data_IF_180197475166
#
_entry.id   IF_180197475166
#
_cell.length_a   1.000
_cell.length_b   1.000
_cell.length_c   1.000
_cell.angle_alpha   90.00
_cell.angle_beta   90.00
_cell.angle_gamma   90.00
#
_symmetry.space_group_name_H-M   'P 1'
#
loop_
_entity.id
_entity.type
_entity.pdbx_description
1 polymer ?
#
# COMPACT_ATOMS: atom_id res chain seq x y z
N UNK A 1 5.81 -5.84 -14.19
CA UNK A 1 5.51 -4.77 -14.29
C UNK A 1 5.48 -3.64 -13.10
N UNK A 2 6.24 -2.37 -13.18
CA UNK A 2 6.47 -1.41 -12.78
C UNK A 2 4.84 -0.31 -12.67
N UNK A 3 4.37 0.26 -12.25
CA UNK A 3 3.56 1.08 -11.84
C UNK A 3 3.70 2.23 -11.45
N UNK A 4 2.88 3.46 -11.47
CA UNK A 4 2.97 4.79 -11.26
C UNK A 4 2.91 4.36 -9.14
N UNK A 5 2.90 5.15 -8.92
CA UNK A 5 2.55 5.33 -7.52
C UNK A 5 1.16 5.58 -7.08
N UNK A 6 0.69 7.07 -7.99
CA UNK A 6 -0.80 7.11 -7.84
C UNK A 6 -1.92 5.97 -8.25
N UNK A 7 -0.91 5.63 -9.52
CA UNK A 7 -1.97 4.05 -9.78
C UNK A 7 -2.09 2.75 -9.43
N UNK A 8 -0.76 2.98 -8.44
CA UNK A 8 -0.85 1.94 -7.33
C UNK A 8 -1.42 2.04 -6.68
N UNK A 9 -1.96 3.50 -5.56
CA UNK A 9 -2.67 3.92 -4.53
C UNK A 9 -4.26 3.80 -5.06
N UNK A 10 -4.85 3.97 -6.45
CA UNK A 10 -5.79 3.81 -6.76
C UNK A 10 -6.51 2.47 -6.98
N UNK A 11 -5.15 1.31 -7.52
CA UNK A 11 -5.17 0.07 -7.29
C UNK A 11 -5.68 -0.60 -5.96
N UNK A 12 -4.55 -0.04 -4.75
CA UNK A 12 -4.75 -0.61 -3.35
C UNK A 12 -6.07 -0.12 -2.65
N UNK A 13 -6.62 0.96 -3.13
CA UNK A 13 -7.74 1.13 -2.52
C UNK A 13 -8.78 0.47 -3.22
N UNK A 14 -9.15 0.28 -4.25
CA UNK A 14 -10.48 -0.40 -5.24
C UNK A 14 -11.51 0.39 -5.33
N UNK A 15 -11.91 1.48 -5.32
CA UNK A 15 -13.00 2.20 -5.08
C UNK A 15 -13.33 2.53 -3.39
N UNK A 16 -12.82 2.29 -2.76
CA UNK A 16 -12.40 2.78 -1.32
C UNK A 16 -12.27 4.08 -1.32
N UNK A 17 -12.58 4.91 -0.35
CA UNK A 17 -11.88 6.19 0.21
C UNK A 17 -11.81 6.06 2.04
N UNK A 18 -11.36 5.36 2.07
CA UNK A 18 -10.87 4.98 3.57
C UNK A 18 -9.29 4.71 3.79
N UNK A 19 -8.96 4.83 4.72
CA UNK A 19 -7.51 4.14 4.48
C UNK A 19 -7.02 3.47 4.71
N UNK A 20 -7.72 1.99 4.49
CA UNK A 20 -7.79 0.45 3.99
C UNK A 20 -8.79 0.40 2.70
N UNK A 21 -8.48 -0.59 1.84
CA UNK A 21 -9.45 -0.90 0.91
C UNK A 21 -10.73 -1.73 1.83
N UNK A 22 -10.67 -1.88 2.99
CA UNK A 22 -11.86 -2.87 3.83
C UNK A 22 -12.57 -1.47 4.88
N UNK A 23 -11.58 -0.66 5.03
CA UNK A 23 -12.27 0.51 6.06
C UNK A 23 -11.12 1.37 6.86
N UNK A 24 -11.53 1.60 7.71
CA UNK A 24 -9.96 2.67 8.37
C UNK A 24 -9.38 1.76 9.08
N UNK A 25 -8.07 2.56 9.54
CA UNK A 25 -7.12 1.56 9.91
C UNK A 25 -6.94 2.59 11.74
N UNK A 26 -7.20 1.88 12.36
CA UNK A 26 -7.70 1.96 14.09
C UNK A 26 -6.31 2.62 14.70
N UNK A 27 -5.49 1.73 14.84
CA UNK A 27 -4.19 1.59 15.22
C UNK A 27 -3.26 1.68 14.39
N UNK A 28 -2.42 2.40 14.64
CA UNK A 28 -0.75 3.37 13.56
C UNK A 28 0.11 2.95 14.58
N UNK A 29 0.32 1.72 15.94
CA UNK A 29 1.29 1.51 16.32
C UNK A 29 1.69 0.13 15.51
N UNK A 30 2.22 -1.40 16.04
CA UNK A 30 2.50 -2.03 15.55
C UNK A 30 1.54 -2.98 16.81
N UNK A 31 0.50 -3.36 16.78
CA UNK A 31 -0.43 -3.84 17.65
C UNK A 31 -1.60 -4.22 16.59
N UNK A 32 -1.76 -4.86 17.35
CA UNK A 32 -3.56 -5.67 16.40
C UNK A 32 -4.72 -4.49 15.70
N UNK A 33 -5.00 -4.65 14.56
CA UNK A 33 -5.87 -3.76 13.86
C UNK A 33 -6.52 -4.58 13.23
N UNK A 34 -7.96 -4.93 13.71
CA UNK A 34 -8.83 -5.64 13.15
C UNK A 34 -9.24 -5.75 11.62
N UNK A 35 -8.59 -4.65 10.86
CA UNK A 35 -8.91 -4.54 9.59
C UNK A 35 -8.12 -4.88 8.75
N UNK A 36 -7.10 -4.30 8.97
CA UNK A 36 -5.43 -4.61 8.73
C UNK A 36 -5.26 -6.11 8.61
N UNK A 37 -5.43 -6.76 9.90
CA UNK A 37 -5.00 -8.25 10.08
C UNK A 37 -6.04 -8.64 8.88
N UNK A 38 -7.49 -8.75 8.59
CA UNK A 38 -7.61 -9.07 7.21
C UNK A 38 -7.37 -9.15 6.06
N UNK A 39 -6.59 -8.02 5.81
CA UNK A 39 -5.87 -7.69 4.33
C UNK A 39 -4.32 -7.59 4.17
N UNK A 40 -4.04 -7.88 5.24
CA UNK A 40 -2.09 -7.51 5.30
C UNK A 40 -1.53 -8.16 6.27
N UNK A 41 -0.58 -8.77 6.22
CA UNK A 41 0.65 -9.44 6.68
C UNK A 41 1.99 -8.20 7.16
N UNK A 42 1.48 -7.43 8.55
CA UNK A 42 2.08 -6.14 9.45
C UNK A 42 2.80 -6.65 10.39
N UNK A 43 3.69 -6.13 11.30
CA UNK A 43 4.20 -6.47 12.64
C UNK A 43 3.53 -6.89 13.78
N UNK A 44 1.86 -6.74 13.69
CA UNK A 44 1.23 -7.03 14.32
C UNK A 44 0.68 -8.30 14.30
N UNK A 45 0.84 -9.07 13.20
CA UNK A 45 0.36 -10.50 13.25
C UNK A 45 1.64 -11.14 11.71
N UNK A 46 2.55 -11.04 11.79
CA UNK A 46 3.68 -11.60 10.51
C UNK A 46 4.50 -12.63 11.42
N UNK A 47 4.36 -12.23 12.52
CA UNK A 47 5.92 -13.21 13.03
C UNK A 47 7.19 -12.80 12.92
N UNK A 48 7.22 -11.51 12.63
CA UNK A 48 8.47 -11.24 12.07
C UNK A 48 8.73 -11.68 10.17
N UNK A 49 7.91 -12.04 9.53
CA UNK A 49 8.64 -12.35 8.58
C UNK A 49 7.42 -12.53 7.53
N UNK A 50 7.59 -12.67 6.00
CA UNK A 50 6.94 -12.73 4.91
C UNK A 50 5.82 -13.91 4.52
N UNK A 51 4.98 -13.94 3.65
CA UNK A 51 4.33 -15.03 3.75
C UNK A 51 3.79 -15.28 2.12
N UNK A 52 3.54 -16.18 1.91
CA UNK A 52 2.91 -16.76 0.65
C UNK A 52 1.49 -15.51 0.18
N UNK A 53 2.12 -15.22 -0.87
CA UNK A 53 1.05 -14.26 -1.51
C UNK A 53 -0.84 -14.74 -1.78
N UNK A 54 -1.39 -13.99 -1.67
CA UNK A 54 -2.68 -14.42 -1.29
C UNK A 54 -3.40 -15.09 -0.42
N UNK A 55 -2.74 -15.11 0.63
CA UNK A 55 -3.39 -15.72 2.03
C UNK A 55 -4.45 -14.73 2.49
N UNK A 56 -4.41 -13.71 2.83
CA UNK A 56 -5.22 -12.59 3.40
C UNK A 56 -6.21 -11.79 2.11
N UNK A 57 -7.52 -11.25 2.70
CA UNK A 57 -8.74 -10.86 1.58
C UNK A 57 -7.90 -9.82 1.03
N UNK A 58 -8.29 -10.30 -0.31
CA UNK A 58 -8.57 -9.22 -1.50
C UNK A 58 -9.11 -7.46 -1.72
N UNK A 59 -8.75 -6.79 -1.80
CA UNK A 59 -9.69 -5.51 -2.00
C UNK A 59 -10.82 -5.88 -3.36
N UNK A 60 -11.47 -4.97 -3.71
CA UNK A 60 -12.99 -5.49 -4.35
C UNK A 60 -12.12 -5.55 -5.63
N UNK A 61 -10.78 -5.55 -6.08
CA UNK A 61 -10.58 -5.65 -7.54
C UNK A 61 -9.71 -6.87 -7.63
N UNK A 62 -9.86 -7.34 -6.45
CA UNK A 62 -9.36 -8.76 -6.27
C UNK A 62 -7.68 -8.91 -6.25
N UNK A 63 -7.42 -7.56 -5.93
CA UNK A 63 -5.68 -7.57 -5.33
C UNK A 63 -5.33 -8.15 -4.32
N UNK A 64 -4.64 -8.77 -4.12
CA UNK A 64 -4.26 -9.18 -2.55
C UNK A 64 -2.76 -8.57 -2.21
N UNK A 65 -2.58 -8.62 -0.75
CA UNK A 65 -1.06 -8.11 -0.24
C UNK A 65 -0.75 -6.96 -0.52
N UNK A 66 -1.50 -6.23 -1.10
CA UNK A 66 -1.85 -4.16 -1.29
C UNK A 66 -1.67 -3.19 0.14
N UNK A 67 -1.53 -4.11 1.25
CA UNK A 67 -2.21 -3.43 2.82
C UNK A 67 -0.66 -4.12 3.44
N UNK A 68 0.54 -4.84 2.72
CA UNK A 68 1.47 -5.24 4.09
C UNK A 68 2.36 -6.49 2.87
N UNK A 69 2.80 -7.62 4.07
CA UNK A 69 4.01 -8.51 3.28
C UNK A 69 4.79 -7.70 2.99
N UNK A 70 4.85 -6.90 1.65
CA UNK A 70 6.24 -6.62 1.45
C UNK A 70 5.95 -5.26 0.61
N UNK A 71 6.63 -4.22 0.74
CA UNK A 71 7.13 -3.62 -0.19
C UNK A 71 6.84 -3.31 -1.64
N UNK A 72 6.15 -2.84 -2.17
CA UNK A 72 6.17 -2.76 -4.14
C UNK A 72 6.64 -1.46 -4.05
N UNK A 73 7.36 -1.69 -5.59
CA UNK A 73 8.34 -0.55 -6.15
C UNK A 73 7.26 -0.11 -6.69
N UNK A 74 7.50 1.77 -7.14
CA UNK A 74 6.44 2.43 -7.66
C UNK A 74 7.55 2.97 -8.97
N UNK A 75 7.18 3.25 -9.70
CA UNK A 75 8.27 3.94 -11.35
C UNK A 75 8.42 5.49 -10.99
N UNK A 76 8.07 5.76 -9.50
CA UNK A 76 8.22 7.45 -9.50
C UNK A 76 9.04 7.36 -8.86
N UNK A 77 10.37 8.46 -8.95
CA UNK A 77 10.63 9.23 -7.63
C UNK A 77 10.26 9.59 -6.67
N UNK A 78 10.64 9.75 -5.54
CA UNK A 78 10.26 9.86 -4.22
C UNK A 78 10.49 11.40 -4.06
N UNK A 79 9.48 12.29 -3.72
CA UNK A 79 9.50 13.90 -3.62
C UNK A 79 8.48 14.21 -3.56
N UNK A 80 8.19 15.34 -3.23
CA UNK A 80 7.12 16.46 -2.42
C UNK A 80 5.85 16.11 -3.46
N UNK A 81 4.57 15.64 -3.42
CA UNK A 81 3.15 15.69 -3.94
C UNK A 81 3.16 17.20 -4.14
N UNK A 82 2.76 17.57 -5.44
CA UNK A 82 1.97 19.15 -5.79
C UNK A 82 0.92 19.51 -5.01
N UNK A 83 0.66 20.26 -4.75
CA UNK A 83 -0.54 21.08 -3.67
C UNK A 83 -2.14 21.28 -4.49
N UNK A 84 -2.10 21.29 -5.51
CA UNK A 84 -3.09 20.83 -6.98
C UNK A 84 -3.04 19.57 -6.89
N UNK A 85 -4.71 19.00 -7.55
CA UNK A 85 -4.99 18.29 -8.19
C UNK A 85 -4.22 17.97 -10.25
N UNK A 86 -3.52 16.69 -9.89
CA UNK A 86 -2.91 16.89 -10.80
C UNK A 86 -3.70 15.53 -11.50
N UNK A 87 -4.01 15.01 -13.16
CA UNK A 87 -4.32 14.13 -13.58
C UNK A 87 -2.74 13.25 -13.83
N UNK A 88 -2.63 11.91 -14.15
CA UNK A 88 -1.67 11.41 -14.92
C UNK A 88 -0.46 11.46 -14.31
N UNK A 89 -0.29 11.87 -12.56
CA UNK A 89 0.87 12.08 -12.10
C UNK A 89 2.04 11.17 -12.57
N UNK A 90 3.07 11.57 -12.39
CA UNK A 90 4.71 10.70 -13.21
C UNK A 90 5.52 10.74 -11.95
N UNK A 91 4.84 11.59 -10.82
CA UNK A 91 5.62 11.97 -9.66
C UNK A 91 6.74 13.02 -10.19
N UNK A 92 8.11 13.25 -9.54
CA UNK A 92 8.81 14.42 -9.32
C UNK A 92 10.32 13.62 -10.85
N UNK A 93 10.52 14.22 -11.64
CA UNK A 93 11.24 14.54 -12.71
C UNK A 93 12.97 13.42 -12.57
N UNK A 94 12.91 13.03 -11.06
CA UNK A 94 14.34 13.70 -10.84
C UNK A 94 14.41 13.40 -9.56
N UNK A 95 15.38 11.99 -8.73
CA UNK A 95 15.20 11.72 -7.77
C UNK A 95 16.13 10.54 -7.26
N UNK A 96 16.64 10.51 -5.91
CA UNK A 96 18.19 9.69 -5.77
C UNK A 96 17.26 8.16 -5.35
N UNK A 97 15.91 8.12 -5.39
CA UNK A 97 15.29 7.28 -4.42
C UNK A 97 14.05 6.65 -5.19
N UNK A 98 13.58 5.44 -5.49
CA UNK A 98 11.94 5.94 -5.69
C UNK A 98 10.91 5.27 -5.14
N UNK A 99 9.68 5.64 -5.03
CA UNK A 99 8.46 5.21 -4.17
C UNK A 99 8.37 4.46 -3.58
N UNK A 100 8.36 3.50 -2.33
CA UNK A 100 7.57 2.21 -2.08
C UNK A 100 6.38 2.42 -1.51
N UNK A 101 5.80 1.34 -1.73
CA UNK A 101 4.39 1.54 -1.66
C UNK A 101 3.57 0.17 -0.47
N UNK A 102 2.37 -0.14 -0.14
CA UNK A 102 2.14 -1.07 0.48
C UNK A 102 2.63 -1.20 2.34
N UNK A 103 3.64 -1.06 2.89
CA UNK A 103 3.67 -1.45 3.72
C UNK A 103 5.19 -3.04 3.62
N UNK A 104 4.96 -3.16 4.66
CA UNK A 104 6.04 -4.61 5.19
C UNK A 104 5.10 -5.49 6.10
N UNK A 105 5.99 -6.56 6.18
CA UNK A 105 5.51 -8.11 7.51
C UNK A 105 6.01 -7.30 8.63
N UNK A 106 6.97 -6.03 8.76
CA UNK A 106 7.85 -5.44 10.04
C UNK A 106 7.75 -3.70 9.77
#
# INVERSE_FOLDING_TARGET
>A
MVIGAADWEYAALADSTTALANGEISVLSCDFDANLDKMGWYCGNSNSTQHPVAQKLANAWGLYDMHGNLYEWCSDWYGSYPDNSVIDSTGVSSGSYCVLRGGSWY
#
